data_IF_431678171560
#
_entry.id   IF_431678171560
#
_cell.length_a   1.000
_cell.length_b   1.000
_cell.length_c   1.000
_cell.angle_alpha   90.00
_cell.angle_beta   90.00
_cell.angle_gamma   90.00
#
_symmetry.space_group_name_H-M   'P 1'
#
loop_
_entity.id
_entity.type
_entity.pdbx_description
1 polymer ?
#
# COMPACT_ATOMS: atom_id res chain seq x y z
N UNK A 1 -3.89 17.79 4.52
CA UNK A 1 -2.70 18.09 5.63
C UNK A 1 -1.92 17.45 4.42
N UNK A 2 -0.22 17.11 4.23
CA UNK A 2 0.41 15.92 4.00
C UNK A 2 0.28 14.09 4.17
N UNK A 3 0.14 13.81 3.25
CA UNK A 3 0.27 12.11 3.27
C UNK A 3 1.41 11.75 4.63
N UNK A 4 2.38 12.08 4.72
CA UNK A 4 3.32 11.86 5.49
C UNK A 4 2.96 12.11 7.51
N UNK A 5 2.17 13.56 6.98
CA UNK A 5 1.75 14.02 7.97
C UNK A 5 0.34 13.53 8.49
N UNK A 6 -0.23 13.04 8.07
CA UNK A 6 -1.22 12.37 8.12
C UNK A 6 -1.36 11.11 8.66
N UNK A 7 -0.20 9.85 8.07
CA UNK A 7 0.58 8.91 9.18
C UNK A 7 0.89 9.29 10.38
N UNK A 8 1.91 10.29 10.61
CA UNK A 8 2.41 10.91 12.29
C UNK A 8 1.11 10.87 12.86
N UNK A 9 0.12 11.61 12.64
CA UNK A 9 -1.06 12.56 13.31
C UNK A 9 -1.84 10.72 13.99
N UNK A 10 -1.84 9.92 12.73
CA UNK A 10 -2.66 8.78 13.41
C UNK A 10 -1.72 7.77 14.27
N UNK A 11 -0.47 7.95 13.79
CA UNK A 11 0.30 7.01 15.00
C UNK A 11 0.16 8.05 16.36
N UNK A 12 0.47 9.19 16.61
CA UNK A 12 0.37 9.85 17.35
C UNK A 12 -0.90 10.14 17.84
N UNK A 13 -2.53 10.02 17.84
CA UNK A 13 -3.52 9.32 17.86
C UNK A 13 -4.26 7.62 18.69
N UNK A 14 -2.74 6.87 17.68
CA UNK A 14 -2.56 5.80 18.35
C UNK A 14 -2.15 5.82 19.89
N UNK A 15 -1.21 5.95 19.86
CA UNK A 15 -0.40 6.41 21.13
C UNK A 15 -0.63 6.81 22.28
N UNK A 16 -1.57 8.13 21.95
CA UNK A 16 -2.37 8.85 23.19
C UNK A 16 -3.19 7.92 23.78
N UNK A 17 -4.10 7.02 23.41
CA UNK A 17 -5.15 6.04 23.37
C UNK A 17 -4.34 4.95 24.31
N UNK A 18 -3.50 4.01 23.38
CA UNK A 18 -3.03 2.74 24.20
C UNK A 18 -1.43 3.16 24.68
N UNK A 19 -0.80 3.02 26.19
CA UNK A 19 0.69 2.86 26.42
C UNK A 19 1.35 1.53 25.93
N UNK A 20 0.57 0.61 25.49
CA UNK A 20 1.53 -0.52 24.57
C UNK A 20 1.99 -0.33 23.31
N UNK A 21 1.12 0.87 22.67
CA UNK A 21 2.04 1.34 21.46
C UNK A 21 3.36 1.81 20.93
N UNK A 22 4.05 1.28 20.45
CA UNK A 22 5.49 1.13 20.24
C UNK A 22 5.86 1.87 18.79
N UNK A 23 7.07 2.77 18.65
CA UNK A 23 7.51 2.99 17.61
C UNK A 23 8.96 3.00 17.55
N UNK A 24 9.52 1.84 16.32
CA UNK A 24 10.88 1.64 17.00
C UNK A 24 11.56 1.23 15.19
N UNK A 25 12.59 1.45 14.76
CA UNK A 25 13.36 1.52 13.52
C UNK A 25 14.66 2.21 13.24
N UNK A 26 15.04 2.48 12.20
CA UNK A 26 16.43 2.95 11.95
C UNK A 26 16.08 4.42 11.85
N UNK A 27 16.98 5.40 12.78
CA UNK A 27 16.67 6.96 13.01
C UNK A 27 15.20 7.42 13.04
N UNK A 28 13.99 6.19 13.52
CA UNK A 28 12.39 6.83 13.88
C UNK A 28 12.55 7.95 15.24
N UNK A 29 13.72 7.95 15.81
CA UNK A 29 13.36 8.87 17.27
C UNK A 29 13.48 10.23 17.09
N UNK A 30 14.83 10.75 17.10
CA UNK A 30 15.13 11.94 17.39
C UNK A 30 14.93 12.84 15.97
N UNK A 31 15.68 12.26 15.00
CA UNK A 31 15.00 12.68 13.55
C UNK A 31 13.98 12.62 13.36
N UNK A 32 12.61 11.63 13.63
CA UNK A 32 11.84 11.86 13.36
C UNK A 32 11.52 10.55 11.56
N UNK A 33 12.74 9.91 11.35
CA UNK A 33 12.71 9.30 10.13
C UNK A 33 13.44 9.87 9.36
N UNK A 34 13.87 9.30 8.31
CA UNK A 34 14.35 10.24 7.24
C UNK A 34 13.61 10.99 6.38
N UNK A 35 12.42 10.49 6.10
CA UNK A 35 11.01 10.90 5.65
C UNK A 35 10.19 12.56 6.72
N UNK A 36 10.70 12.18 7.82
CA UNK A 36 9.94 12.71 8.63
C UNK A 36 8.53 12.05 9.01
N UNK A 37 8.30 11.06 8.91
CA UNK A 37 6.76 10.40 9.42
C UNK A 37 6.55 10.11 10.90
N UNK A 38 7.88 10.24 11.65
CA UNK A 38 7.52 9.82 13.42
C UNK A 38 8.21 11.41 14.13
N UNK A 39 8.17 12.16 13.28
CA UNK A 39 8.84 13.72 13.59
C UNK A 39 7.82 13.96 15.09
N UNK A 40 8.37 14.47 16.03
CA UNK A 40 7.97 14.79 16.90
C UNK A 40 7.30 13.86 18.09
N UNK A 41 7.49 12.82 17.76
CA UNK A 41 6.85 11.54 18.71
C UNK A 41 8.03 11.11 19.84
N UNK A 42 9.34 11.23 19.62
CA UNK A 42 10.09 11.25 20.34
C UNK A 42 9.80 11.99 21.96
N UNK A 43 9.50 13.64 21.28
CA UNK A 43 9.79 14.33 22.10
C UNK A 43 8.51 14.24 22.85
N UNK A 44 7.62 13.77 22.27
CA UNK A 44 6.23 13.45 23.35
C UNK A 44 6.17 12.51 23.77
N UNK A 45 6.47 11.19 23.40
CA UNK A 45 6.13 9.64 24.15
C UNK A 45 7.55 9.21 24.85
N UNK A 46 8.70 9.99 24.51
CA UNK A 46 9.70 9.72 25.31
C UNK A 46 10.22 8.18 24.53
N UNK A 47 11.74 8.17 24.97
CA UNK A 47 12.71 6.79 25.06
C UNK A 47 12.21 5.64 25.13
N UNK A 48 11.11 5.27 25.95
CA UNK A 48 10.71 4.04 26.26
C UNK A 48 9.79 3.82 25.03
N UNK A 49 9.14 4.46 24.69
CA UNK A 49 8.17 4.33 23.61
C UNK A 49 8.52 4.63 21.87
N UNK A 50 9.19 5.70 21.47
CA UNK A 50 10.04 5.69 20.44
C UNK A 50 11.57 5.67 20.67
N UNK A 51 11.80 4.75 19.57
CA UNK A 51 13.48 4.92 19.83
C UNK A 51 14.15 4.15 18.41
N UNK A 52 15.60 4.19 18.58
CA UNK A 52 16.31 4.11 17.56
C UNK A 52 16.95 2.53 17.53
N UNK A 53 16.44 1.60 16.74
CA UNK A 53 16.91 0.22 16.37
C UNK A 53 18.84 0.38 15.84
N UNK A 54 19.42 -1.15 16.47
CA UNK A 54 20.21 -1.27 15.04
C UNK A 54 20.11 -1.38 13.99
N UNK A 55 21.10 -0.94 12.68
CA UNK A 55 20.70 -1.49 11.35
C UNK A 55 20.92 -2.48 11.11
N UNK A 56 19.78 -3.16 10.89
CA UNK A 56 19.79 -4.73 11.01
C UNK A 56 18.01 -5.24 11.06
N UNK A 57 16.98 -4.81 9.86
CA UNK A 57 15.94 -5.38 9.38
C UNK A 57 15.40 -6.53 9.75
N UNK A 58 16.13 -7.49 9.87
CA UNK A 58 16.10 -8.79 10.30
C UNK A 58 15.78 -8.98 11.84
N UNK A 59 16.30 -8.37 12.70
CA UNK A 59 16.64 -8.12 14.08
C UNK A 59 15.41 -6.87 14.83
N UNK A 60 15.20 -5.76 13.54
CA UNK A 60 13.77 -5.26 13.58
C UNK A 60 12.46 -5.60 13.93
N UNK A 61 12.28 -6.67 13.08
CA UNK A 61 11.39 -7.65 13.08
C UNK A 61 11.25 -8.54 13.92
N UNK A 62 12.10 -8.89 13.91
CA UNK A 62 11.98 -10.18 15.44
C UNK A 62 12.21 -9.65 17.06
N UNK A 63 12.39 -7.77 17.13
CA UNK A 63 12.33 -7.26 18.52
C UNK A 63 10.45 -7.31 17.77
N UNK A 64 9.71 -6.75 17.10
CA UNK A 64 8.27 -6.55 17.00
C UNK A 64 8.03 -7.75 17.39
N UNK A 65 8.12 -9.03 16.59
CA UNK A 65 7.71 -10.53 17.23
C UNK A 65 7.88 -10.69 18.28
N UNK A 66 8.64 -10.40 19.29
CA UNK A 66 9.15 -10.42 21.07
C UNK A 66 7.77 -9.45 21.71
N UNK A 67 8.54 -8.35 21.20
CA UNK A 67 7.40 -7.63 21.51
C UNK A 67 5.85 -7.58 21.74
N UNK A 68 4.92 -8.14 20.40
CA UNK A 68 3.72 -8.68 20.30
C UNK A 68 3.54 -9.37 21.34
N UNK A 69 4.34 -10.28 21.41
CA UNK A 69 4.48 -12.27 22.76
C UNK A 69 4.69 -11.54 23.65
N UNK A 70 4.78 -10.47 24.36
CA UNK A 70 4.79 -9.81 25.84
C UNK A 70 3.44 -8.38 25.93
N UNK A 71 2.77 -8.56 24.62
CA UNK A 71 1.62 -7.79 24.67
C UNK A 71 1.80 -6.27 24.16
N UNK A 72 2.72 -6.02 23.70
CA UNK A 72 3.12 -4.38 23.01
C UNK A 72 2.09 -4.63 21.62
N UNK A 73 2.14 -3.31 21.17
CA UNK A 73 1.71 -3.18 19.52
C UNK A 73 2.67 -2.10 18.76
N UNK A 74 3.51 -2.78 18.03
CA UNK A 74 4.67 -2.69 17.49
C UNK A 74 4.09 -1.77 16.16
N UNK A 75 5.23 -1.06 15.96
CA UNK A 75 5.56 -0.18 15.00
C UNK A 75 6.43 0.12 13.97
N UNK A 76 6.92 -1.19 12.97
CA UNK A 76 8.62 -1.17 12.87
C UNK A 76 8.56 -0.42 11.72
N UNK A 77 9.17 0.66 11.54
CA UNK A 77 9.88 0.58 10.32
C UNK A 77 11.16 -0.07 9.51
N UNK A 78 10.85 -0.25 8.25
CA UNK A 78 11.79 -0.51 7.61
C UNK A 78 12.38 1.07 6.53
N UNK A 79 13.51 1.34 7.00
CA UNK A 79 13.56 2.52 6.14
C UNK A 79 13.62 2.73 4.73
N UNK A 80 13.37 1.86 3.75
CA UNK A 80 13.01 1.41 2.51
C UNK A 80 12.79 0.37 1.83
N UNK A 81 12.10 -0.03 1.16
CA UNK A 81 11.43 -0.64 0.31
C UNK A 81 12.78 -2.32 0.39
N UNK A 82 13.56 -2.08 -0.86
CA UNK A 82 14.47 -2.75 -0.95
C UNK A 82 15.16 -2.75 0.11
N UNK A 83 15.09 -2.67 1.39
CA UNK A 83 15.68 -2.89 2.65
C UNK A 83 14.70 -4.34 3.62
N UNK A 84 13.93 -4.15 2.64
CA UNK A 84 13.00 -5.44 4.04
C UNK A 84 13.47 -6.78 3.42
N UNK A 85 14.54 -6.93 2.41
CA UNK A 85 14.56 -8.62 1.85
C UNK A 85 15.68 -9.33 3.22
N UNK A 86 16.55 -8.65 3.80
CA UNK A 86 16.70 -9.20 4.89
C UNK A 86 15.83 -9.74 6.13
N UNK A 87 14.76 -8.74 6.00
CA UNK A 87 13.37 -9.69 7.34
C UNK A 87 12.77 -10.06 6.69
N UNK A 88 12.87 -10.52 5.49
CA UNK A 88 11.47 -11.86 4.89
C UNK A 88 11.36 -12.89 5.38
N UNK A 89 12.14 -13.18 5.89
CA UNK A 89 12.36 -14.87 6.55
C UNK A 89 11.40 -14.11 7.92
N UNK A 90 11.77 -13.34 8.76
CA UNK A 90 10.95 -13.05 9.88
C UNK A 90 9.75 -12.97 9.49
N UNK A 91 9.45 -12.15 8.25
CA UNK A 91 7.86 -11.73 7.81
C UNK A 91 7.16 -12.63 7.55
N UNK A 92 7.85 -13.66 6.63
CA UNK A 92 6.93 -14.83 5.89
C UNK A 92 7.12 -16.16 6.62
N UNK A 93 7.91 -16.11 7.77
CA UNK A 93 8.24 -17.80 7.78
C UNK A 93 7.53 -17.88 9.17
N UNK A 94 7.41 -16.63 10.38
CA UNK A 94 7.28 -16.32 11.64
C UNK A 94 6.19 -15.21 11.78
N UNK A 95 6.39 -14.01 11.31
CA UNK A 95 5.46 -13.16 11.69
C UNK A 95 3.80 -13.75 11.21
N UNK A 96 3.75 -13.81 9.98
CA UNK A 96 2.18 -13.90 9.20
C UNK A 96 1.83 -15.39 9.55
N UNK A 97 2.80 -16.63 10.58
CA UNK A 97 2.17 -17.57 11.15
C UNK A 97 1.87 -18.08 12.44
N UNK A 98 2.88 -17.13 13.24
CA UNK A 98 2.39 -17.38 15.00
C UNK A 98 1.18 -17.33 15.27
N UNK A 99 0.31 -16.51 14.40
CA UNK A 99 -1.20 -16.90 15.24
C UNK A 99 -1.68 -18.35 14.84
N UNK A 100 -1.77 -18.57 13.14
CA UNK A 100 -2.54 -19.86 13.07
C UNK A 100 -1.47 -20.86 14.01
N UNK A 101 -0.05 -20.84 13.59
CA UNK A 101 0.81 -21.86 14.86
C UNK A 101 0.62 -21.96 15.88
N UNK A 102 0.38 -21.34 16.81
CA UNK A 102 -0.39 -21.51 18.22
C UNK A 102 -1.97 -21.67 18.23
N UNK A 103 -2.44 -21.88 17.41
CA UNK A 103 -4.37 -22.12 17.50
C UNK A 103 -4.50 -20.96 17.81
N UNK A 104 -4.04 -19.34 17.39
CA UNK A 104 -4.89 -18.21 18.06
C UNK A 104 -4.81 -17.77 19.52
N UNK A 105 -3.67 -18.64 20.31
CA UNK A 105 -3.22 -18.41 21.56
C UNK A 105 -2.73 -17.09 21.50
N UNK A 106 -2.09 -16.88 20.57
CA UNK A 106 -0.89 -15.31 20.65
C UNK A 106 -1.55 -14.56 18.99
N UNK A 107 -1.73 -13.48 18.96
CA UNK A 107 -1.89 -12.43 18.43
C UNK A 107 -0.50 -11.96 17.78
N UNK A 108 -0.71 -11.27 17.19
CA UNK A 108 0.80 -10.51 15.87
C UNK A 108 0.39 -8.94 15.77
N UNK A 109 0.11 -8.06 17.30
CA UNK A 109 -0.42 -6.60 16.41
C UNK A 109 0.47 -6.14 15.80
N UNK A 110 1.38 -6.34 15.09
CA UNK A 110 2.98 -5.46 14.21
C UNK A 110 2.73 -5.16 13.11
N UNK A 111 2.54 -3.60 13.04
CA UNK A 111 2.44 -2.89 11.85
C UNK A 111 4.14 -2.93 11.39
N UNK A 112 4.48 -3.01 10.36
CA UNK A 112 5.69 -2.78 9.37
C UNK A 112 5.79 -1.85 8.33
N UNK A 113 5.69 -0.42 8.56
CA UNK A 113 6.02 0.33 8.11
C UNK A 113 7.09 0.12 6.74
N UNK A 114 6.89 0.70 5.50
CA UNK A 114 7.76 0.50 4.39
C UNK A 114 7.30 1.63 3.67
N UNK A 115 8.12 3.06 3.28
CA UNK A 115 8.68 3.35 2.11
C UNK A 115 8.53 2.73 0.67
N UNK A 116 7.35 2.58 -0.07
CA UNK A 116 7.42 1.53 -1.77
C UNK A 116 7.07 2.82 -2.64
N UNK A 117 7.42 2.12 -3.73
CA UNK A 117 7.28 2.81 -5.31
C UNK A 117 8.58 3.99 -5.27
N UNK A 118 8.22 4.29 -7.15
CA UNK A 118 9.00 4.83 -7.58
C UNK A 118 8.77 6.03 -7.58
N UNK A 119 9.54 7.12 -9.00
CA UNK A 119 9.73 8.29 -9.47
C UNK A 119 9.88 9.19 -8.50
N UNK A 120 11.38 8.95 -7.93
CA UNK A 120 11.77 10.12 -6.90
C UNK A 120 13.56 10.35 -7.65
N UNK A 121 13.70 9.42 -8.00
CA UNK A 121 15.23 9.67 -8.60
C UNK A 121 16.10 9.45 -7.78
N UNK A 122 16.11 8.20 -6.55
CA UNK A 122 16.57 7.97 -5.80
C UNK A 122 17.84 6.59 -6.36
N UNK A 123 18.54 6.42 -5.41
CA UNK A 123 19.80 5.21 -6.19
C UNK A 123 19.58 3.51 -5.95
N UNK A 124 19.63 2.62 -6.27
CA UNK A 124 19.45 1.31 -6.14
C UNK A 124 18.78 0.68 -4.66
N UNK A 125 17.49 -0.02 -4.81
CA UNK A 125 17.37 -0.22 -3.42
C UNK A 125 16.21 1.00 -3.03
N UNK A 126 15.78 1.57 -3.58
CA UNK A 126 14.78 2.77 -3.11
C UNK A 126 13.57 2.92 -3.90
N UNK A 127 13.26 2.24 -5.05
CA UNK A 127 12.19 2.44 -5.78
C UNK A 127 11.46 1.20 -6.06
N UNK A 128 11.63 -0.18 -5.53
CA UNK A 128 11.15 -1.50 -5.12
C UNK A 128 9.51 -1.21 -5.06
N UNK A 129 8.57 -1.90 -5.50
CA UNK A 129 7.19 -2.63 -4.96
C UNK A 129 7.19 -4.12 -4.96
N UNK A 130 7.85 -4.18 -3.62
CA UNK A 130 7.20 -5.10 -2.93
C UNK A 130 6.46 -5.84 -2.79
N UNK A 131 5.44 -5.79 -3.10
CA UNK A 131 3.79 -5.87 -2.38
C UNK A 131 3.60 -7.05 -2.41
N UNK A 132 3.85 -7.11 -4.49
CA UNK A 132 3.22 -8.99 -4.28
C UNK A 132 3.94 -10.07 -3.25
N UNK A 133 5.34 -9.71 -3.10
CA UNK A 133 5.90 -10.82 -2.08
C UNK A 133 4.82 -11.02 -1.12
N UNK A 134 4.67 -9.83 -0.43
CA UNK A 134 4.12 -10.25 0.71
C UNK A 134 2.20 -10.53 0.58
N UNK A 135 1.55 -9.85 -0.28
CA UNK A 135 0.15 -10.18 -0.50
C UNK A 135 0.20 -11.87 -0.82
N UNK A 136 1.36 -12.69 -1.28
CA UNK A 136 1.32 -13.84 -1.66
C UNK A 136 1.14 -15.07 0.06
N UNK A 137 1.64 -13.89 0.70
CA UNK A 137 2.17 -14.68 2.32
C UNK A 137 0.72 -14.72 2.90
N UNK A 138 0.11 -16.12 2.94
CA UNK A 138 -1.19 -16.18 3.78
C UNK A 138 -1.49 -15.91 5.24
N UNK A 139 -1.95 -14.74 6.29
CA UNK A 139 -1.57 -14.28 6.79
C UNK A 139 -0.85 -12.92 7.22
N UNK A 140 -0.88 -12.18 6.88
CA UNK A 140 -0.09 -11.02 6.10
C UNK A 140 -1.63 -9.92 6.24
N UNK A 141 -1.66 -8.82 6.62
CA UNK A 141 -2.39 -7.47 5.56
C UNK A 141 -1.51 -6.92 4.93
N UNK A 142 -1.47 -6.70 3.79
CA UNK A 142 -1.13 -5.77 2.86
C UNK A 142 -1.74 -4.23 2.64
N UNK A 143 -1.57 -3.65 2.79
CA UNK A 143 -1.92 -2.13 2.61
C UNK A 143 -1.60 -0.98 2.14
N UNK A 144 -1.79 -0.07 1.57
CA UNK A 144 -1.69 1.47 1.09
C UNK A 144 -2.33 2.42 0.57
N UNK A 145 -2.34 3.12 1.62
CA UNK A 145 -3.50 4.72 1.11
C UNK A 145 -2.94 5.21 0.00
N UNK A 146 -3.55 6.25 -0.14
CA UNK A 146 -3.56 6.62 -1.81
C UNK A 146 -3.48 8.19 -1.47
N UNK A 147 -3.92 8.45 -0.13
CA UNK A 147 -4.24 10.06 0.18
C UNK A 147 -4.23 10.14 1.72
N UNK A 148 -4.51 11.47 1.66
CA UNK A 148 -3.93 11.59 3.47
C UNK A 148 -5.11 10.99 4.18
N UNK A 149 -6.23 11.49 3.57
CA UNK A 149 -7.29 10.80 4.87
C UNK A 149 -7.87 9.24 5.07
N UNK A 150 -7.04 8.51 4.12
CA UNK A 150 -6.88 7.02 4.12
C UNK A 150 -5.43 7.02 4.63
N UNK A 151 -4.74 7.46 4.64
CA UNK A 151 -3.17 7.22 5.46
C UNK A 151 -3.29 7.46 6.93
N UNK A 152 -4.72 8.89 7.23
CA UNK A 152 -4.73 9.08 8.57
C UNK A 152 -5.55 7.69 9.35
N UNK A 153 -6.62 7.21 8.73
CA UNK A 153 -7.59 6.45 9.32
C UNK A 153 -6.69 4.70 9.17
N UNK A 154 -6.41 4.52 8.23
CA UNK A 154 -5.42 3.70 7.80
C UNK A 154 -4.73 2.61 8.74
N UNK A 155 -3.71 4.11 9.01
CA UNK A 155 -2.59 3.44 9.97
C UNK A 155 -3.08 2.78 11.53
N UNK A 156 -4.13 3.81 11.82
CA UNK A 156 -4.68 3.70 13.06
C UNK A 156 -5.66 2.11 12.98
N UNK A 157 -5.87 2.04 12.17
CA UNK A 157 -6.85 0.40 11.83
C UNK A 157 -5.81 -0.49 12.20
N UNK A 158 -4.34 -0.50 11.33
CA UNK A 158 -3.82 -1.15 11.09
C UNK A 158 -2.90 -1.64 12.25
N UNK A 159 -3.07 -0.46 13.15
CA UNK A 159 -2.17 -0.58 14.90
C UNK A 159 -3.07 -1.23 15.69
N UNK A 160 -4.67 -0.78 15.47
CA UNK A 160 -6.13 -1.37 16.53
C UNK A 160 -5.96 -3.38 15.86
N UNK A 161 -5.53 -3.52 14.20
CA UNK A 161 -5.73 -4.98 14.04
C UNK A 161 -4.70 -5.98 15.09
N UNK A 162 -5.30 -7.40 15.33
CA UNK A 162 -4.73 -8.13 15.91
C UNK A 162 -3.96 -9.24 14.62
N UNK A 163 -3.86 -8.78 13.53
CA UNK A 163 -3.12 -9.51 12.25
C UNK A 163 -2.14 -8.47 11.77
N UNK A 164 -0.61 -9.19 11.43
CA UNK A 164 0.55 -8.63 11.57
C UNK A 164 0.15 -7.81 9.72
N UNK A 165 0.34 -6.46 9.88
CA UNK A 165 -0.04 -5.67 8.43
C UNK A 165 1.17 -5.28 7.69
N UNK A 166 1.52 -4.88 6.59
CA UNK A 166 2.69 -4.27 5.86
C UNK A 166 1.80 -2.97 5.39
N UNK A 167 2.20 -1.69 5.83
CA UNK A 167 1.56 -0.84 5.61
C UNK A 167 2.87 0.10 4.31
N UNK A 168 2.25 0.24 3.29
CA UNK A 168 3.25 0.49 2.39
C UNK A 168 2.96 2.18 1.87
N UNK A 169 4.13 2.84 1.77
CA UNK A 169 3.78 4.45 1.98
C UNK A 169 4.50 4.67 0.77
N UNK A 170 3.47 5.27 -0.16
CA UNK A 170 3.97 5.63 -1.47
C UNK A 170 4.87 7.06 -1.28
N UNK A 171 6.12 6.65 -1.47
CA UNK A 171 7.45 8.05 -0.97
C UNK A 171 7.47 9.01 -1.69
N UNK A 172 6.89 8.97 -3.08
CA UNK A 172 7.03 10.10 -4.03
C UNK A 172 5.63 11.00 -3.68
N UNK A 173 4.47 10.09 -3.14
CA UNK A 173 3.06 11.14 -2.91
C UNK A 173 3.40 11.75 -1.34
N UNK A 174 4.29 11.43 -0.92
CA UNK A 174 4.40 11.76 0.47
C UNK A 174 3.88 13.16 1.00
N UNK A 175 4.40 13.80 0.10
CA UNK A 175 3.89 15.50 0.27
C UNK A 175 2.92 15.86 0.08
N UNK A 176 2.02 15.19 -0.91
CA UNK A 176 0.88 15.53 -1.69
C UNK A 176 -0.50 15.97 -0.38
N UNK A 177 -0.50 16.65 -0.80
CA UNK A 177 -1.83 17.31 0.52
C UNK A 177 -3.07 16.90 -0.03
N UNK A 178 -3.95 16.18 0.56
CA UNK A 178 -5.15 16.34 0.97
C UNK A 178 -6.18 16.43 2.02
N UNK A 179 -7.26 16.73 1.79
CA UNK A 179 -8.02 16.64 3.58
C UNK A 179 -8.19 15.59 4.35
N UNK A 180 -8.69 15.59 5.42
CA UNK A 180 -9.02 14.40 6.32
C UNK A 180 -9.91 14.71 7.00
N UNK A 181 -10.98 13.57 6.70
CA UNK A 181 -12.28 14.24 7.32
C UNK A 181 -12.36 13.39 8.48
N UNK A 182 -12.48 14.03 9.98
CA UNK A 182 -12.79 13.62 11.21
C UNK A 182 -13.98 13.73 11.93
N UNK A 183 -14.72 13.89 10.65
CA UNK A 183 -16.18 14.42 11.10
C UNK A 183 -17.32 13.22 10.74
N UNK A 184 -16.61 11.86 10.01
CA UNK A 184 -17.48 10.46 9.50
C UNK A 184 -16.70 9.29 9.87
N UNK A 185 -17.17 8.28 10.41
CA UNK A 185 -16.51 7.67 10.38
C UNK A 185 -15.16 6.84 8.98
N UNK A 186 -14.66 6.26 9.04
CA UNK A 186 -13.92 5.88 8.38
C UNK A 186 -14.60 4.77 7.52
N UNK A 187 -14.23 3.89 6.40
CA UNK A 187 -13.97 3.10 5.38
C UNK A 187 -13.15 1.95 6.23
N UNK A 188 -13.45 0.37 6.38
CA UNK A 188 -12.25 -0.26 7.03
C UNK A 188 -11.06 -0.23 5.63
N UNK A 189 -9.98 -0.89 6.21
CA UNK A 189 -8.87 -0.52 5.66
C UNK A 189 -8.68 -1.68 4.56
N UNK A 190 -9.84 -2.20 4.54
CA UNK A 190 -9.86 -3.72 3.13
C UNK A 190 -10.69 -2.99 2.44
N UNK A 191 -11.72 -2.59 2.51
CA UNK A 191 -12.59 -1.84 1.56
C UNK A 191 -11.87 -0.95 0.09
N UNK A 192 -11.87 -1.66 -1.20
CA UNK A 192 -11.78 -0.51 -2.28
C UNK A 192 -12.98 0.39 -2.34
N UNK A 193 -12.37 2.01 -2.46
CA UNK A 193 -13.26 3.04 -3.17
C UNK A 193 -13.21 3.27 -4.22
N UNK A 194 -14.78 3.73 -5.11
CA UNK A 194 -15.11 4.18 -6.35
C UNK A 194 -13.97 5.43 -6.14
N UNK A 195 -12.86 6.52 -6.63
CA UNK A 195 -12.48 7.50 -6.50
C UNK A 195 -13.51 8.34 -7.56
N UNK A 196 -14.26 8.06 -8.81
CA UNK A 196 -14.85 8.47 -10.23
C UNK A 196 -15.62 7.49 -10.16
N UNK A 197 -16.97 7.82 -10.33
CA UNK A 197 -18.11 7.01 -11.52
C UNK A 197 -17.50 6.92 -12.93
N UNK A 198 -17.83 5.98 -13.63
CA UNK A 198 -17.81 5.82 -14.81
C UNK A 198 -18.51 4.05 -15.76
N UNK A 199 -18.74 4.32 -16.48
CA UNK A 199 -19.69 3.52 -17.42
C UNK A 199 -19.17 2.76 -18.81
N UNK A 200 -17.98 2.94 -18.46
CA UNK A 200 -17.39 2.26 -20.01
C UNK A 200 -16.07 1.98 -19.76
N UNK A 201 -15.59 1.69 -19.10
CA UNK A 201 -14.17 1.16 -18.65
C UNK A 201 -13.50 1.48 -17.33
N UNK A 202 -13.91 -0.06 -16.11
CA UNK A 202 -13.25 0.13 -14.98
C UNK A 202 -12.24 0.28 -15.25
N UNK A 203 -11.15 0.91 -14.66
CA UNK A 203 -9.48 1.40 -13.80
C UNK A 203 -9.14 0.95 -12.67
N UNK A 204 -8.65 -0.19 -12.13
CA UNK A 204 -8.45 -0.51 -10.84
C UNK A 204 -6.73 -0.21 -10.85
N UNK A 205 -6.36 0.57 -9.68
CA UNK A 205 -5.32 0.77 -8.87
C UNK A 205 -4.89 0.98 -7.89
N UNK A 206 -3.77 1.17 -6.95
CA UNK A 206 -3.39 1.68 -5.56
C UNK A 206 -2.82 1.83 -5.19
N UNK A 207 -1.93 2.93 -4.45
CA UNK A 207 -1.02 3.34 -3.21
C UNK A 207 -0.65 4.44 -4.62
N UNK A 208 0.75 4.91 -4.93
CA UNK A 208 1.33 5.92 -5.77
C UNK A 208 0.67 5.73 -6.99
N UNK A 209 0.40 5.06 -7.31
CA UNK A 209 -0.86 4.96 -8.85
C UNK A 209 -1.89 5.86 -9.24
N UNK A 210 -2.76 6.20 -7.91
CA UNK A 210 -3.93 6.65 -7.80
C UNK A 210 -3.47 7.94 -8.38
N UNK A 211 -3.00 8.67 -8.12
CA UNK A 211 -2.93 10.11 -8.78
C UNK A 211 -2.94 10.11 -10.28
N UNK A 212 -1.98 8.98 -10.57
CA UNK A 212 -2.08 8.84 -12.43
C UNK A 212 -3.17 8.34 -12.96
N UNK A 213 -3.84 7.55 -12.24
CA UNK A 213 -4.62 6.83 -13.03
C UNK A 213 -5.89 7.92 -12.90
N UNK A 214 -5.83 8.78 -11.88
CA UNK A 214 -7.01 10.13 -11.99
C UNK A 214 -6.85 10.91 -12.73
N UNK A 215 -5.66 11.47 -12.97
CA UNK A 215 -4.89 12.17 -13.99
C UNK A 215 -5.61 11.14 -15.97
N UNK A 216 -5.31 9.69 -15.89
CA UNK A 216 -5.65 9.47 -17.07
C UNK A 216 -6.92 9.48 -17.53
N UNK A 217 -8.10 9.36 -16.35
CA UNK A 217 -9.58 9.31 -16.56
C UNK A 217 -9.36 10.76 -16.78
N UNK A 218 -9.29 11.91 -16.31
CA UNK A 218 -9.86 13.10 -16.48
C UNK A 218 -9.41 13.45 -17.64
N UNK A 219 -8.14 13.09 -18.70
CA UNK A 219 -7.94 13.16 -20.11
C UNK A 219 -9.03 12.43 -21.00
N UNK A 220 -9.10 11.16 -20.40
CA UNK A 220 -10.13 10.34 -21.05
C UNK A 220 -11.83 11.00 -21.29
N UNK A 221 -12.07 11.34 -20.16
CA UNK A 221 -13.37 12.75 -19.89
C UNK A 221 -13.17 13.60 -21.25
N UNK A 222 -12.09 14.46 -21.37
CA UNK A 222 -12.03 15.55 -22.34
C UNK A 222 -12.16 14.63 -23.85
N UNK A 223 -12.16 13.58 -24.46
CA UNK A 223 -12.28 12.75 -25.27
C UNK A 223 -13.80 12.10 -25.32
N UNK A 224 -14.44 11.98 -24.39
CA UNK A 224 -15.74 11.44 -24.19
C UNK A 224 -15.62 10.09 -23.83
N UNK A 225 -14.55 9.81 -23.40
CA UNK A 225 -14.46 8.25 -22.38
C UNK A 225 -15.08 8.71 -20.93
N UNK A 226 -15.36 7.38 -20.55
CA UNK A 226 -15.85 7.35 -19.58
C UNK A 226 -15.97 6.66 -18.13
N UNK A 227 -14.61 6.54 -17.86
CA UNK A 227 -13.69 5.39 -16.70
C UNK A 227 -13.76 5.97 -15.25
N UNK A 228 -14.28 4.69 -14.93
CA UNK A 228 -14.64 4.46 -13.73
C UNK A 228 -13.39 4.07 -12.86
N UNK A 229 -12.98 4.67 -11.97
CA UNK A 229 -11.54 4.84 -11.17
C UNK A 229 -11.38 4.61 -9.82
N UNK A 230 -11.16 2.99 -9.31
CA UNK A 230 -11.22 2.39 -8.17
C UNK A 230 -9.64 2.38 -6.99
N UNK A 231 -9.44 2.48 -6.38
CA UNK A 231 -8.66 2.25 -5.54
C UNK A 231 -8.85 1.19 -4.42
N UNK A 232 -8.43 0.20 -5.14
CA UNK A 232 -7.46 -1.09 -4.26
C UNK A 232 -7.76 -0.82 -2.49
N UNK A 233 -6.81 -0.03 -2.28
CA UNK A 233 -6.51 0.43 -1.11
C UNK A 233 -5.75 -0.84 -0.45
N UNK A 234 -6.47 -2.10 -0.13
CA UNK A 234 -5.41 -3.26 0.03
C UNK A 234 -5.17 -4.52 -1.02
N UNK A 235 -4.11 -4.83 -0.97
CA UNK A 235 -3.51 -5.65 -1.54
C UNK A 235 -3.93 -7.30 -1.29
N UNK A 236 -3.72 -7.58 0.13
CA UNK A 236 -4.10 -8.60 0.86
C UNK A 236 -5.33 -8.16 2.34
N UNK A 237 -6.36 -8.44 2.42
CA UNK A 237 -7.13 -9.15 1.25
C UNK A 237 -7.54 -8.16 0.10
N UNK A 238 -7.78 -8.53 -1.03
CA UNK A 238 -8.52 -7.67 -1.97
C UNK A 238 -10.21 -7.54 -2.12
N UNK A 239 -10.48 -6.39 -2.00
CA UNK A 239 -12.25 -6.03 -2.31
C UNK A 239 -12.50 -6.73 -3.42
N UNK A 240 -12.74 -7.91 -4.09
CA UNK A 240 -12.87 -8.41 -5.40
C UNK A 240 -14.60 -8.05 -5.06
N UNK A 241 -15.53 -7.66 -4.19
CA UNK A 241 -16.88 -7.17 -4.77
C UNK A 241 -16.79 -5.60 -5.29
N UNK A 242 -16.20 -5.04 -5.07
CA UNK A 242 -16.20 -3.60 -5.54
C UNK A 242 -15.79 -3.49 -6.84
N UNK A 243 -14.91 -4.19 -7.32
CA UNK A 243 -13.92 -4.31 -8.23
C UNK A 243 -14.71 -5.28 -9.55
N UNK A 244 -15.68 -6.87 -9.04
CA UNK A 244 -16.63 -7.48 -9.98
C UNK A 244 -18.02 -6.50 -9.92
N UNK A 245 -18.53 -5.83 -9.48
CA UNK A 245 -19.51 -4.82 -9.41
C UNK A 245 -18.73 -3.98 -10.77
N UNK A 246 -18.35 -2.69 -10.68
CA UNK A 246 -17.89 -2.36 -11.40
C UNK A 246 -17.47 -2.98 -13.00
N UNK A 247 -16.81 -4.35 -13.26
CA UNK A 247 -16.62 -4.75 -14.29
C UNK A 247 -17.67 -5.06 -15.12
N UNK A 248 -19.03 -5.81 -13.96
CA UNK A 248 -19.98 -5.82 -14.68
C UNK A 248 -21.05 -4.71 -14.96
N UNK A 249 -20.80 -3.68 -14.56
CA UNK A 249 -21.31 -2.16 -14.97
C UNK A 249 -20.78 -1.81 -16.69
N UNK A 250 -19.18 -1.92 -16.63
CA UNK A 250 -18.54 -1.15 -17.74
C UNK A 250 -18.11 -2.58 -18.33
N UNK A 251 -17.91 -3.65 -18.22
CA UNK A 251 -17.66 -4.78 -19.35
C UNK A 251 -16.21 -5.11 -19.55
N UNK A 252 -15.29 -3.99 -19.17
CA UNK A 252 -13.64 -3.85 -19.19
C UNK A 252 -13.36 -3.81 -17.78
N UNK A 253 -11.85 -3.97 -18.32
CA UNK A 253 -11.68 -3.67 -16.69
C UNK A 253 -9.45 -3.46 -17.79
N UNK A 254 -9.13 -2.47 -16.98
CA UNK A 254 -7.55 -2.08 -17.21
C UNK A 254 -6.91 -2.12 -15.65
N UNK A 255 -5.83 -2.70 -15.41
CA UNK A 255 -4.78 -2.67 -14.10
C UNK A 255 -3.71 -1.71 -14.16
N UNK A 256 -3.98 -1.06 -13.15
CA UNK A 256 -2.31 0.09 -13.20
C UNK A 256 -1.56 -0.17 -12.30
N UNK A 257 -0.45 -0.34 -12.02
CA UNK A 257 0.63 0.06 -10.66
C UNK A 257 1.96 0.01 -10.91
N UNK A 258 2.88 0.46 -10.01
CA UNK A 258 4.32 0.63 -10.25
C UNK A 258 4.88 -0.38 -10.27
N UNK A 259 4.77 -1.78 -9.99
CA UNK A 259 4.83 -2.82 -10.13
C UNK A 259 5.53 -3.42 -11.67
N UNK A 260 6.18 -4.35 -11.47
CA UNK A 260 6.65 -5.54 -12.77
C UNK A 260 5.41 -5.90 -12.88
N UNK A 261 5.41 -6.30 -14.23
CA UNK A 261 3.54 -6.87 -14.98
C UNK A 261 3.71 -8.03 -14.74
N UNK A 262 4.85 -9.16 -14.35
CA UNK A 262 4.87 -10.67 -14.23
C UNK A 262 4.70 -10.60 -12.68
N UNK A 263 3.71 -11.40 -12.34
CA UNK A 263 3.62 -12.26 -11.04
C UNK A 263 3.29 -11.23 -9.81
N UNK A 264 2.07 -10.30 -10.30
CA UNK A 264 1.99 -9.05 -9.67
C UNK A 264 0.48 -9.32 -9.11
N UNK A 265 0.29 -8.29 -8.16
CA UNK A 265 -1.17 -7.80 -7.98
C UNK A 265 -2.31 -7.76 -8.70
N UNK A 266 -1.99 -7.48 -9.88
CA UNK A 266 -2.64 -7.19 -10.92
C UNK A 266 -3.02 -8.15 -11.86
N UNK A 267 -2.35 -9.33 -11.76
CA UNK A 267 -2.75 -10.76 -12.48
C UNK A 267 -3.03 -11.51 -11.39
N UNK A 268 -3.29 -11.13 -9.98
CA UNK A 268 -4.07 -11.68 -9.35
C UNK A 268 -5.59 -11.73 -9.58
N UNK A 269 -5.80 -10.05 -9.79
CA UNK A 269 -7.17 -9.35 -9.91
C UNK A 269 -7.80 -9.63 -11.29
N UNK A 270 -6.79 -9.75 -12.43
CA UNK A 270 -7.09 -10.33 -14.21
C UNK A 270 -7.48 -11.96 -13.85
N UNK A 271 -7.36 -12.62 -12.89
CA UNK A 271 -7.05 -14.19 -12.82
C UNK A 271 -8.54 -14.14 -12.57
N UNK A 272 -9.01 -13.13 -10.62
CA UNK A 272 -10.36 -13.09 -10.36
C UNK A 272 -11.35 -12.96 -10.93
N UNK A 273 -11.15 -11.80 -12.00
CA UNK A 273 -12.12 -11.51 -12.78
C UNK A 273 -12.43 -11.86 -14.08
N UNK A 274 -11.88 -12.90 -14.38
CA UNK A 274 -11.57 -13.55 -15.47
C UNK A 274 -12.27 -14.80 -14.94
N UNK A 275 -12.32 -15.66 -14.00
CA UNK A 275 -12.92 -16.18 -13.12
C UNK A 275 -14.78 -15.78 -12.94
N UNK A 276 -14.76 -15.51 -12.23
CA UNK A 276 -15.85 -14.58 -11.54
C UNK A 276 -16.73 -13.80 -12.20
N UNK A 277 -16.32 -13.19 -13.25
CA UNK A 277 -16.80 -12.35 -14.39
C UNK A 277 -16.68 -12.32 -16.06
N UNK A 278 -16.56 -13.59 -16.18
CA UNK A 278 -16.25 -14.16 -17.90
C UNK A 278 -17.12 -13.55 -18.65
N UNK A 279 -18.86 -13.64 -18.54
CA UNK A 279 -19.81 -13.65 -19.22
C UNK A 279 -19.90 -11.92 -18.98
N UNK A 280 -19.68 -11.32 -17.98
CA UNK A 280 -19.77 -9.47 -18.25
C UNK A 280 -18.35 -9.46 -19.45
N UNK A 281 -17.25 -9.93 -19.27
CA UNK A 281 -15.99 -9.48 -19.78
C UNK A 281 -16.42 -9.12 -22.13
N UNK A 282 -16.41 -7.88 -22.17
CA UNK A 282 -16.95 -7.49 -23.66
C UNK A 282 -15.14 -7.31 -23.96
N UNK A 283 -14.20 -7.37 -23.13
CA UNK A 283 -12.51 -7.22 -23.54
C UNK A 283 -11.97 -8.24 -22.92
N UNK A 284 -10.49 -8.40 -23.28
CA UNK A 284 -9.63 -9.36 -21.99
C UNK A 284 -9.29 -7.92 -20.88
N UNK A 285 -9.08 -8.63 -20.27
CA UNK A 285 -8.45 -7.55 -18.71
C UNK A 285 -7.00 -7.37 -18.76
N UNK A 286 -6.90 -5.82 -19.38
CA UNK A 286 -5.29 -5.24 -19.91
C UNK A 286 -5.21 -4.88 -18.24
N UNK A 287 -3.53 -5.38 -18.38
CA UNK A 287 -2.37 -4.96 -16.99
C UNK A 287 -1.28 -3.66 -17.49
N UNK A 288 -1.18 -2.84 -17.10
CA UNK A 288 -0.29 -1.44 -17.10
C UNK A 288 0.75 -1.56 -15.74
N UNK A 289 1.83 -2.27 -16.34
CA UNK A 289 2.60 -2.49 -15.40
C UNK A 289 3.90 -2.00 -15.48
N UNK A 290 4.79 -1.93 -14.70
CA UNK A 290 6.85 -1.55 -15.00
C UNK A 290 6.43 -2.59 -15.46
N UNK A 291 8.11 -2.81 -16.28
CA UNK A 291 8.82 -3.98 -16.99
C UNK A 291 8.93 -5.14 -16.21
N UNK A 292 9.23 -6.17 -16.43
CA UNK A 292 9.91 -6.78 -16.48
C UNK A 292 11.69 -7.29 -16.56
N UNK A 293 12.01 -6.06 -15.44
CA UNK A 293 13.32 -6.19 -15.69
C UNK A 293 13.94 -5.08 -14.14
N UNK A 294 15.03 -5.48 -13.78
CA UNK A 294 15.30 -4.97 -12.46
C UNK A 294 15.52 -3.11 -12.70
N UNK A 295 14.29 -2.51 -11.38
CA UNK A 295 14.29 -1.04 -11.40
C UNK A 295 15.75 -0.37 -11.97
N UNK A 296 15.50 0.93 -13.12
CA UNK A 296 16.23 1.25 -13.47
C UNK A 296 17.17 2.43 -12.65
N UNK A 297 18.71 2.80 -13.03
CA UNK A 297 18.86 4.42 -12.60
C UNK A 297 17.91 5.30 -12.94
N UNK A 298 18.04 6.73 -12.11
CA UNK A 298 16.96 7.79 -11.87
C UNK A 298 16.73 8.31 -13.76
N UNK A 299 17.69 8.20 -14.29
CA UNK A 299 17.60 8.78 -15.62
C UNK A 299 16.87 8.11 -16.96
N UNK A 300 16.10 6.60 -16.09
CA UNK A 300 15.31 6.05 -16.99
C UNK A 300 13.75 5.66 -16.41
N UNK A 301 13.86 6.41 -15.63
CA UNK A 301 12.72 6.23 -14.16
C UNK A 301 11.40 6.43 -15.16
N UNK A 302 11.05 7.48 -15.81
CA UNK A 302 10.27 8.04 -16.60
C UNK A 302 9.64 7.01 -17.76
N UNK A 303 10.87 6.19 -17.99
CA UNK A 303 10.36 4.98 -19.18
C UNK A 303 9.73 3.99 -18.79
N UNK A 304 10.38 3.58 -17.65
CA UNK A 304 9.96 2.48 -16.46
C UNK A 304 8.74 2.33 -16.33
N UNK A 305 8.48 3.40 -14.95
CA UNK A 305 6.61 3.56 -14.45
C UNK A 305 5.56 4.13 -15.44
N UNK A 306 4.40 3.03 -15.81
CA UNK A 306 3.47 3.32 -16.10
C UNK A 306 3.27 5.29 -15.78
N UNK A 307 2.87 5.51 -17.10
CA UNK A 307 2.06 7.02 -17.32
C UNK A 307 1.26 6.99 -17.43
N UNK A 308 0.36 8.11 -17.57
CA UNK A 308 -1.14 8.48 -18.01
C UNK A 308 -1.63 7.85 -19.22
N UNK A 309 -0.23 8.23 -20.20
CA UNK A 309 -0.21 7.76 -21.62
C UNK A 309 -0.58 6.71 -21.76
N UNK A 310 0.72 5.58 -21.03
CA UNK A 310 0.40 3.98 -21.16
C UNK A 310 -0.99 3.12 -21.22
N UNK A 311 -1.60 4.51 -19.64
CA UNK A 311 -2.91 3.67 -19.54
C UNK A 311 -3.78 4.01 -20.48
N UNK A 312 -4.00 5.22 -21.02
CA UNK A 312 -4.68 5.55 -22.19
C UNK A 312 -4.98 4.53 -23.22
N UNK A 313 -3.47 4.44 -23.94
CA UNK A 313 -3.37 3.36 -24.64
C UNK A 313 -3.99 1.96 -24.21
N UNK A 314 -3.97 1.46 -23.07
CA UNK A 314 -4.90 0.19 -22.74
C UNK A 314 -5.79 0.51 -22.77
N UNK A 315 -6.94 1.71 -22.80
CA UNK A 315 -7.95 1.88 -22.62
C UNK A 315 -8.49 1.82 -23.87
N UNK A 316 -7.92 2.58 -24.80
CA UNK A 316 -8.09 2.38 -26.34
C UNK A 316 -8.17 1.31 -26.82
N UNK A 317 -7.10 0.17 -26.48
CA UNK A 317 -6.93 -1.62 -26.76
C UNK A 317 -8.09 -1.85 -26.21
N UNK A 318 -8.94 -1.40 -24.95
CA UNK A 318 -9.85 -2.41 -24.24
C UNK A 318 -11.30 -1.99 -25.76
N UNK A 319 -11.15 -0.82 -25.56
CA UNK A 319 -12.40 -0.59 -26.47
C UNK A 319 -12.50 -0.58 -27.59
N UNK A 320 -11.52 -1.23 -28.38
CA UNK A 320 -11.82 -1.47 -29.80
C UNK A 320 -11.28 -2.97 -30.03
N UNK A 321 -11.83 -3.82 -29.04
CA UNK A 321 -12.11 -5.15 -29.28
C UNK A 321 -13.20 -5.51 -29.80
#
# INVERSE_FOLDING_TARGET
MPIAKAINAGIQKAMQQNDKVLVFGEDVAELGGVFRVTEGLHAEFGQKRVFNSPIAESGIVGTAIGLAMRGYRSIAEIQFDGFVYPAFNQIVSQLAKITNRSEGHLSMPVVIRIPYGGGIGAVEHHSESPEAYFAHTPGLRVISPSNSNDAYWMIQQAIESNDPVIFLEPKRRYWQKSMVNLDTPPSGMHEAKVLREGTQVTLVSYGPMIPTAIQAAEVAASEGISMEVIDLRSMSPIDFNAVLDSVKKTGRLVIASEASTSFSVSAEVAAKVAELAFYHLEAPVIRVGSFDVPYPPAKLEELFLPDADRILEAVDRSLSF
#
